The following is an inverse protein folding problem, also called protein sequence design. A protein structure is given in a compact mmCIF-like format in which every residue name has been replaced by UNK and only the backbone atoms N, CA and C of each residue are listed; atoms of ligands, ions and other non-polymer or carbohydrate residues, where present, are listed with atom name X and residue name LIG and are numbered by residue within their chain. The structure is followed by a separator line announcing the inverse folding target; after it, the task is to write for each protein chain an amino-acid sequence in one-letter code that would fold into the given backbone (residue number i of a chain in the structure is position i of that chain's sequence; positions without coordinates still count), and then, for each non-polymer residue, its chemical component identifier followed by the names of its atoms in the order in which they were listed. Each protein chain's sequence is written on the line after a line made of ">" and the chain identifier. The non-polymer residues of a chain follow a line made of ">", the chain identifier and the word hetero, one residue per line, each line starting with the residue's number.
data_IF_390130888065
#
_entry.id   IF_390130888065
#
_cell.length_a   1.000
_cell.length_b   1.000
_cell.length_c   1.000
_cell.angle_alpha   90.00
_cell.angle_beta   90.00
_cell.angle_gamma   90.00
#
_symmetry.space_group_name_H-M   'P 1'
#
loop_
_entity.id
_entity.type
_entity.pdbx_description
1 polymer ?
#
# COMPACT_ATOMS: atom_id res chain seq x y z
N UNK A 1 -30.86 -27.85 28.34
CA UNK A 1 -29.85 -26.89 27.16
C UNK A 1 -28.88 -27.56 26.72
N UNK A 2 -29.05 -27.83 25.60
CA UNK A 2 -28.59 -28.54 24.89
C UNK A 2 -27.20 -28.18 24.97
N UNK A 3 -25.71 -29.12 25.15
CA UNK A 3 -24.45 -28.98 25.23
C UNK A 3 -23.95 -28.35 24.13
N UNK A 4 -24.57 -28.16 23.34
CA UNK A 4 -24.35 -27.68 22.16
C UNK A 4 -24.46 -26.18 22.10
N UNK A 5 -25.47 -26.10 22.52
CA UNK A 5 -25.75 -24.59 22.81
C UNK A 5 -24.90 -23.50 23.93
N UNK A 6 -24.66 -24.38 24.89
CA UNK A 6 -23.90 -24.45 25.59
C UNK A 6 -22.28 -23.35 25.31
N UNK A 7 -21.88 -24.37 24.34
CA UNK A 7 -20.89 -24.18 23.67
C UNK A 7 -20.74 -23.28 22.73
N UNK A 8 -21.58 -22.99 22.07
CA UNK A 8 -22.31 -21.45 21.12
C UNK A 8 -22.12 -20.67 21.81
N UNK A 9 -22.76 -20.40 23.05
CA UNK A 9 -22.53 -19.53 23.94
C UNK A 9 -21.40 -18.88 24.40
N UNK A 10 -20.83 -19.63 24.89
CA UNK A 10 -19.38 -19.88 25.53
C UNK A 10 -18.60 -18.93 24.85
N UNK A 11 -18.49 -19.82 23.08
CA UNK A 11 -17.88 -19.30 21.83
C UNK A 11 -18.03 -17.78 21.72
N UNK A 12 -19.34 -17.26 22.16
CA UNK A 12 -19.64 -15.54 21.27
C UNK A 12 -19.26 -14.99 22.86
N UNK A 13 -19.18 -15.42 23.73
CA UNK A 13 -18.63 -14.94 25.07
C UNK A 13 -17.35 -14.30 25.78
N UNK A 14 -16.79 -15.38 24.87
CA UNK A 14 -15.16 -15.35 24.70
C UNK A 14 -14.61 -14.59 23.21
N UNK A 15 -15.55 -14.20 22.47
CA UNK A 15 -14.81 -13.15 21.21
C UNK A 15 -14.01 -11.73 21.79
N UNK A 16 -13.21 -12.00 21.49
CA UNK A 16 -12.37 -10.58 22.16
C UNK A 16 -12.93 -9.72 20.78
N UNK A 17 -12.95 -8.43 21.39
CA UNK A 17 -13.10 -7.60 20.56
C UNK A 17 -11.83 -7.04 19.99
N UNK A 18 -11.73 -7.22 18.71
CA UNK A 18 -10.52 -6.61 18.06
C UNK A 18 -10.33 -5.59 17.79
N UNK A 19 -9.67 -4.67 18.22
CA UNK A 19 -9.87 -3.20 17.31
C UNK A 19 -8.74 -3.21 16.20
N UNK A 20 -10.04 -2.93 15.33
CA UNK A 20 -9.40 -2.52 14.07
C UNK A 20 -9.02 -1.10 14.11
N UNK A 21 -7.77 -1.00 14.12
CA UNK A 21 -7.06 0.08 14.52
C UNK A 21 -6.96 0.38 12.50
N UNK A 22 -8.00 0.87 11.89
CA UNK A 22 -7.82 1.68 10.90
C UNK A 22 -7.81 2.79 10.72
N UNK A 23 -7.50 3.33 12.11
CA UNK A 23 -7.84 4.88 12.17
C UNK A 23 -6.15 5.23 12.58
N UNK A 24 -5.62 6.61 11.44
CA UNK A 24 -3.94 7.07 12.18
C UNK A 24 -3.22 5.80 11.36
N UNK A 25 -3.25 5.32 10.14
CA UNK A 25 -1.98 4.89 9.51
C UNK A 25 -1.24 5.99 9.03
N UNK A 26 -0.12 5.60 8.54
CA UNK A 26 1.05 6.47 7.86
C UNK A 26 1.99 5.13 7.04
N UNK A 27 1.69 5.93 5.47
CA UNK A 27 2.88 5.75 4.90
C UNK A 27 4.24 6.03 4.80
N UNK A 28 5.24 5.16 5.49
CA UNK A 28 6.33 6.24 5.46
C UNK A 28 7.20 4.96 4.04
N UNK A 29 7.81 6.13 3.59
CA UNK A 29 8.76 5.70 2.26
C UNK A 29 10.38 5.21 2.66
N UNK A 30 11.02 4.54 1.95
CA UNK A 30 12.43 3.93 2.67
C UNK A 30 13.33 4.80 2.52
N UNK A 31 13.08 6.33 2.57
CA UNK A 31 13.87 7.40 2.55
C UNK A 31 13.31 8.32 3.98
N UNK A 32 12.67 7.43 4.74
CA UNK A 32 11.93 7.98 5.53
C UNK A 32 10.82 9.28 5.66
N UNK A 33 10.67 9.11 4.71
CA UNK A 33 9.39 10.70 4.45
C UNK A 33 8.33 10.01 4.55
N UNK A 34 7.15 11.13 4.61
CA UNK A 34 5.90 10.60 4.75
C UNK A 34 5.07 10.78 3.73
N UNK A 35 4.12 9.94 2.75
CA UNK A 35 3.64 9.63 1.89
C UNK A 35 2.13 10.22 2.55
N UNK A 36 1.96 9.96 3.49
CA UNK A 36 0.36 10.40 4.09
C UNK A 36 0.63 9.96 5.11
N UNK A 37 0.21 10.92 6.36
CA UNK A 37 -0.01 10.72 8.07
C UNK A 37 -1.66 10.92 8.21
N UNK A 38 -2.27 9.78 8.60
CA UNK A 38 -3.64 9.84 8.88
C UNK A 38 -3.88 10.46 10.57
N UNK A 39 -5.15 10.90 10.55
CA UNK A 39 -5.35 11.43 11.79
C UNK A 39 -6.23 10.08 12.39
N UNK A 40 -5.83 10.45 13.73
CA UNK A 40 -6.37 8.98 14.81
C UNK A 40 -7.43 9.76 15.47
N UNK A 41 -8.58 8.63 15.11
CA UNK A 41 -9.68 9.19 15.50
C UNK A 41 -11.37 8.50 15.51
N UNK A 42 -12.01 9.06 15.98
CA UNK A 42 -13.07 7.79 15.78
C UNK A 42 -13.80 7.63 14.54
N UNK A 43 -14.20 8.64 13.73
CA UNK A 43 -14.16 8.57 12.11
C UNK A 43 -13.07 8.30 11.32
N UNK A 44 -13.50 7.47 10.27
CA UNK A 44 -12.57 6.94 9.06
C UNK A 44 -12.83 8.53 8.00
N UNK A 45 -11.54 9.07 7.75
CA UNK A 45 -12.01 9.80 7.01
C UNK A 45 -10.94 9.79 5.34
N UNK A 46 -10.42 8.65 5.41
CA UNK A 46 -9.49 8.41 4.28
C UNK A 46 -8.27 9.31 4.31
N UNK A 47 -7.27 8.89 3.74
CA UNK A 47 -5.47 9.05 3.78
C UNK A 47 -5.65 10.69 2.95
N UNK A 48 -4.79 11.29 3.97
CA UNK A 48 -4.48 12.78 3.12
C UNK A 48 -3.25 12.88 3.35
N UNK A 49 -3.04 12.60 1.64
CA UNK A 49 -1.96 13.18 0.77
C UNK A 49 -1.25 14.14 0.46
N UNK A 50 0.41 14.06 1.27
CA UNK A 50 0.57 15.53 1.32
C UNK A 50 1.75 15.96 0.06
N UNK A 51 0.63 15.64 -1.42
CA UNK A 51 1.43 15.83 -2.70
C UNK A 51 1.97 17.08 -2.92
N UNK A 52 2.58 18.25 -2.78
CA UNK A 52 3.34 19.15 -3.27
C UNK A 52 3.92 18.79 -3.43
N UNK A 53 4.96 17.97 -2.34
CA UNK A 53 6.30 17.42 -2.43
C UNK A 53 7.03 16.36 -3.21
N UNK A 54 5.90 15.46 -4.18
CA UNK A 54 6.36 14.52 -4.28
C UNK A 54 7.22 14.23 -5.63
N UNK A 55 7.13 15.11 -6.53
CA UNK A 55 7.94 15.48 -7.61
C UNK A 55 9.35 15.56 -6.99
N UNK A 56 9.54 16.37 -6.13
CA UNK A 56 11.04 16.35 -5.42
C UNK A 56 11.24 15.10 -4.85
N UNK A 57 10.58 14.23 -4.42
CA UNK A 57 10.43 12.84 -3.02
C UNK A 57 11.26 12.11 -4.47
N UNK A 58 10.51 12.05 -5.69
CA UNK A 58 10.40 11.13 -6.98
C UNK A 58 12.04 10.93 -7.55
N UNK A 59 12.33 12.10 -7.66
CA UNK A 59 13.70 12.55 -7.51
C UNK A 59 14.93 11.94 -6.75
N UNK A 60 14.49 12.64 -5.35
CA UNK A 60 15.31 11.79 -4.36
C UNK A 60 15.16 10.21 -4.59
N UNK A 61 14.27 9.91 -4.29
CA UNK A 61 14.32 8.27 -4.59
C UNK A 61 15.14 7.50 -5.61
N UNK A 62 14.96 8.16 -6.96
CA UNK A 62 15.53 7.92 -7.74
C UNK A 62 16.86 8.28 -7.58
N UNK A 63 17.41 9.00 -7.11
CA UNK A 63 19.19 9.51 -6.66
C UNK A 63 19.46 8.11 -6.11
N UNK A 64 18.57 8.11 -4.64
CA UNK A 64 19.35 6.75 -3.97
C UNK A 64 18.82 5.54 -4.33
N UNK A 65 18.02 4.88 -5.46
CA UNK A 65 18.05 3.69 -6.00
C UNK A 65 19.47 4.21 -6.88
N UNK A 66 19.90 4.69 -7.49
CA UNK A 66 21.07 4.86 -8.41
C UNK A 66 22.55 4.87 -7.29
N UNK A 67 22.17 5.20 -6.39
CA UNK A 67 23.48 4.60 -5.27
C UNK A 67 23.69 3.45 -5.19
N UNK A 68 22.23 2.82 -4.52
CA UNK A 68 22.01 1.35 -3.69
C UNK A 68 21.92 0.38 -4.71
N UNK A 69 21.53 0.15 -5.82
CA UNK A 69 20.45 -0.48 -6.18
C UNK A 69 19.32 -1.19 -5.62
N UNK A 70 18.69 -0.97 -4.41
CA UNK A 70 17.41 -1.23 -3.50
C UNK A 70 16.28 -0.65 -4.17
N UNK A 71 15.64 -1.60 -4.61
CA UNK A 71 14.50 -1.83 -5.46
C UNK A 71 13.34 -1.25 -5.19
N UNK A 72 13.31 -1.33 -3.41
CA UNK A 72 12.36 -0.60 -2.49
C UNK A 72 12.23 1.06 -3.10
N UNK A 73 12.96 1.77 -3.09
CA UNK A 73 13.31 3.34 -3.84
C UNK A 73 12.39 3.15 -4.74
N UNK A 74 12.62 2.02 -5.69
CA UNK A 74 11.70 2.88 -7.48
C UNK A 74 10.52 2.01 -6.91
N UNK A 75 10.19 1.34 -5.70
CA UNK A 75 8.96 0.58 -5.60
C UNK A 75 7.80 1.70 -4.98
N UNK A 76 8.89 2.73 -4.05
CA UNK A 76 8.07 3.88 -3.08
C UNK A 76 7.90 4.88 -4.58
N UNK A 77 9.25 5.46 -5.03
CA UNK A 77 8.63 6.20 -6.36
C UNK A 77 7.34 5.83 -7.00
N UNK A 78 6.91 4.24 -7.98
CA UNK A 78 6.18 4.00 -8.17
C UNK A 78 4.33 4.01 -7.40
N UNK A 79 4.72 3.78 -5.93
CA UNK A 79 3.66 4.67 -5.11
C UNK A 79 3.29 6.01 -5.45
N UNK A 80 4.21 6.79 -5.19
CA UNK A 80 3.43 7.82 -5.07
C UNK A 80 3.57 8.44 -6.63
N UNK A 81 3.72 7.56 -7.76
CA UNK A 81 3.28 7.92 -9.41
C UNK A 81 1.59 7.60 -9.08
N UNK A 82 1.67 6.28 -8.80
CA UNK A 82 -0.17 6.13 -8.90
C UNK A 82 -0.74 7.29 -7.54
N UNK A 83 -0.37 7.45 -6.74
CA UNK A 83 -1.11 8.96 -6.14
C UNK A 83 -1.45 10.21 -6.54
N UNK A 84 0.17 10.19 -7.47
CA UNK A 84 -0.60 11.12 -8.41
C UNK A 84 -1.47 11.18 -9.44
N UNK A 85 -1.76 9.77 -9.96
CA UNK A 85 -2.34 9.87 -11.07
C UNK A 85 -1.61 9.49 -12.65
N UNK A 86 -1.09 9.62 -11.96
CA UNK A 86 0.41 8.90 -13.43
C UNK A 86 0.66 6.81 -13.67
N UNK A 87 -0.35 6.71 -13.71
CA UNK A 87 -0.82 4.98 -13.55
C UNK A 87 0.12 4.40 -14.68
N UNK A 88 0.00 4.96 -15.87
CA UNK A 88 0.50 4.03 -16.82
C UNK A 88 2.46 4.11 -16.33
N UNK A 89 3.21 5.26 -16.57
CA UNK A 89 4.56 5.73 -15.67
C UNK A 89 4.31 4.82 -14.59
N UNK A 90 3.55 4.39 -13.62
CA UNK A 90 3.54 3.83 -12.72
C UNK A 90 3.71 2.10 -12.74
N UNK A 91 3.04 1.59 -13.77
CA UNK A 91 2.52 0.76 -14.09
C UNK A 91 3.82 -0.34 -15.21
N UNK A 92 4.65 1.19 -16.22
CA UNK A 92 5.82 0.67 -16.92
C UNK A 92 7.19 0.85 -15.73
N UNK A 93 7.07 1.26 -15.11
CA UNK A 93 8.38 1.30 -13.64
C UNK A 93 7.83 -0.33 -13.29
N UNK A 94 7.06 -0.76 -12.47
CA UNK A 94 6.73 -1.84 -12.03
C UNK A 94 6.74 -3.45 -12.85
N UNK A 95 6.92 -3.17 -14.15
CA UNK A 95 6.81 -4.24 -14.86
C UNK A 95 8.20 -4.60 -15.21
N UNK A 96 9.03 -3.28 -15.16
CA UNK A 96 10.67 -3.04 -15.18
C UNK A 96 11.32 -3.92 -14.05
N UNK A 97 10.89 -3.38 -12.73
CA UNK A 97 10.75 -3.77 -11.82
C UNK A 97 10.83 -5.43 -11.70
N UNK A 98 9.42 -6.28 -11.85
CA UNK A 98 9.19 -7.79 -12.07
C UNK A 98 9.82 -8.13 -13.19
N UNK A 99 10.13 -7.81 -14.22
CA UNK A 99 11.36 -8.23 -15.00
C UNK A 99 12.49 -8.60 -14.39
N UNK A 100 13.38 -7.70 -13.75
CA UNK A 100 14.52 -7.72 -13.41
C UNK A 100 14.45 -8.56 -11.66
N UNK A 101 13.77 -8.33 -11.23
CA UNK A 101 13.54 -9.02 -9.93
C UNK A 101 11.83 -9.82 -9.46
N UNK A 102 11.60 -11.00 -10.00
CA UNK A 102 10.59 -11.73 -10.10
C UNK A 102 10.20 -12.64 -8.68
N UNK A 103 8.56 -12.31 -8.65
CA UNK A 103 8.04 -12.24 -7.07
C UNK A 103 8.36 -11.69 -6.28
N UNK A 104 8.05 -10.39 -6.39
CA UNK A 104 8.06 -9.38 -5.22
C UNK A 104 6.84 -9.47 -4.82
N UNK A 105 6.79 -9.29 -3.92
CA UNK A 105 5.24 -9.15 -3.44
C UNK A 105 5.08 -7.61 -3.36
N UNK A 106 5.62 -6.61 -3.06
CA UNK A 106 5.50 -5.16 -3.23
C UNK A 106 4.99 -4.67 -4.84
N UNK A 107 6.15 -4.87 -5.49
CA UNK A 107 5.64 -5.12 -7.20
C UNK A 107 4.08 -5.36 -7.22
N UNK A 108 4.14 -6.56 -7.07
CA UNK A 108 2.55 -7.72 -7.45
C UNK A 108 1.52 -6.70 -6.80
N UNK A 109 1.57 -7.02 -5.65
CA UNK A 109 0.18 -5.62 -5.09
C UNK A 109 0.25 -4.04 -5.22
N UNK A 110 1.58 -3.64 -6.01
CA UNK A 110 1.18 -1.95 -6.44
C UNK A 110 0.85 -2.24 -7.75
N UNK A 111 1.20 -3.59 -8.70
CA UNK A 111 0.51 -4.08 -10.05
C UNK A 111 -0.74 -3.85 -10.11
N UNK A 112 -1.28 -4.99 -9.10
CA UNK A 112 -2.82 -5.05 -8.61
C UNK A 112 -3.27 -3.89 -8.42
N UNK A 113 -2.90 -3.33 -7.46
CA UNK A 113 -3.89 -1.62 -7.35
C UNK A 113 -3.94 -1.00 -8.77
N UNK A 114 -2.97 -0.92 -9.57
CA UNK A 114 -2.64 -0.20 -10.54
C UNK A 114 -3.79 -1.27 -11.73
N UNK A 115 -3.75 -2.24 -11.74
CA UNK A 115 -4.87 -2.47 -12.91
C UNK A 115 -6.28 -2.40 -12.55
N UNK A 116 -6.97 -2.00 -10.83
CA UNK A 116 -7.98 -1.55 -10.52
C UNK A 116 -8.26 -0.49 -11.02
N UNK A 117 -7.31 0.31 -10.37
CA UNK A 117 -7.33 1.85 -11.24
C UNK A 117 -7.63 2.91 -12.56
N UNK A 118 -6.85 1.49 -13.05
CA UNK A 118 -6.69 1.82 -14.53
C UNK A 118 -8.75 0.89 -15.47
N UNK A 119 -9.14 0.40 -14.48
CA UNK A 119 -10.34 -0.76 -14.85
C UNK A 119 -9.76 -2.00 -15.40
N UNK A 120 -8.99 -2.57 -15.57
CA UNK A 120 -8.26 -3.69 -16.26
C UNK A 120 -8.34 -4.68 -15.14
N UNK A 121 -9.58 -5.36 -14.15
CA UNK A 121 -9.52 -6.23 -12.84
C UNK A 121 -8.83 -7.41 -13.32
N UNK A 122 -9.30 -7.82 -14.47
CA UNK A 122 -8.64 -9.16 -14.97
C UNK A 122 -7.56 -9.44 -14.59
N UNK A 123 -6.84 -8.78 -15.04
CA UNK A 123 -4.77 -8.58 -14.71
C UNK A 123 -4.85 -8.58 -13.14
N UNK A 124 -5.36 -7.57 -12.39
CA UNK A 124 -5.11 -7.75 -10.96
C UNK A 124 -4.81 -8.90 -10.23
N UNK A 125 -5.27 -9.78 -10.45
CA UNK A 125 -5.57 -11.49 -10.07
C UNK A 125 -4.56 -12.79 -10.27
N UNK A 126 -4.29 -12.11 -11.89
CA UNK A 126 -3.81 -13.04 -13.17
C UNK A 126 -1.94 -12.99 -12.79
#
# INVERSE_FOLDING_TARGET
>A
MNKFKVFVIALVLISFKTFACLNGESKILKNGAYAYQDYDGFVPVGHHFFSGDFPKLIVELDSLYKKTNDLDYLSDKGYLLIVLGKYQEALNLYLNIEKREPNRYSTASNMGTLYELMGENQKAYT
#
